data_IF_909852438068
#
_entry.id   IF_909852438068
#
_cell.length_a   1.000
_cell.length_b   1.000
_cell.length_c   1.000
_cell.angle_alpha   90.00
_cell.angle_beta   90.00
_cell.angle_gamma   90.00
#
_symmetry.space_group_name_H-M   'P 1'
#
loop_
_entity.id
_entity.type
_entity.pdbx_description
1 polymer ?
#
# COMPACT_ATOMS: atom_id res chain seq x y z
N UNK A 1 -23.56 -12.94 -17.27
CA UNK A 1 -22.02 -12.38 -17.36
C UNK A 1 -21.96 -10.73 -17.34
N UNK A 2 -21.53 -10.64 -16.49
CA UNK A 2 -20.63 -8.68 -16.71
C UNK A 2 -19.60 -9.07 -17.66
N UNK A 3 -19.60 -7.58 -18.09
CA UNK A 3 -18.05 -7.66 -18.95
C UNK A 3 -16.83 -8.00 -17.72
N UNK A 4 -16.14 -9.00 -18.17
CA UNK A 4 -14.94 -8.99 -17.39
C UNK A 4 -14.86 -10.00 -16.50
N UNK A 5 -16.09 -10.78 -16.14
CA UNK A 5 -16.26 -12.09 -15.60
C UNK A 5 -15.10 -13.18 -16.26
N UNK A 6 -13.97 -13.63 -14.98
CA UNK A 6 -13.36 -14.58 -15.97
C UNK A 6 -13.21 -15.58 -15.08
N UNK A 7 -13.57 -16.27 -13.91
CA UNK A 7 -13.45 -17.42 -13.43
C UNK A 7 -14.71 -17.25 -12.72
N UNK A 8 -15.53 -18.24 -12.20
CA UNK A 8 -16.27 -18.56 -11.95
C UNK A 8 -16.66 -19.64 -10.92
N UNK A 9 -16.42 -19.71 -9.82
CA UNK A 9 -16.43 -21.23 -8.66
C UNK A 9 -17.90 -21.35 -8.15
N UNK A 10 -18.26 -22.22 -8.08
CA UNK A 10 -19.61 -22.58 -7.61
C UNK A 10 -19.47 -23.38 -6.83
N UNK A 11 -20.00 -22.62 -5.95
CA UNK A 11 -20.38 -23.37 -4.38
C UNK A 11 -21.17 -24.65 -3.96
N UNK A 12 -21.24 -25.27 -2.74
CA UNK A 12 -22.37 -26.05 -2.61
C UNK A 12 -23.62 -26.04 -2.28
N UNK A 13 -23.42 -24.53 -1.71
CA UNK A 13 -24.76 -23.87 -1.61
C UNK A 13 -25.45 -22.70 -2.20
N UNK A 14 -24.97 -23.33 -3.69
CA UNK A 14 -25.69 -22.44 -5.02
C UNK A 14 -24.87 -20.99 -5.17
N UNK A 15 -24.17 -20.52 -4.46
CA UNK A 15 -23.45 -18.88 -4.21
C UNK A 15 -22.07 -19.73 -5.51
N UNK A 16 -21.95 -18.12 -6.11
CA UNK A 16 -20.86 -18.53 -6.86
C UNK A 16 -19.72 -16.91 -6.60
N UNK A 17 -18.22 -17.56 -6.29
CA UNK A 17 -17.90 -16.76 -5.91
C UNK A 17 -17.05 -16.30 -7.59
N UNK A 18 -16.70 -15.08 -7.82
CA UNK A 18 -16.58 -14.50 -9.07
C UNK A 18 -15.21 -13.75 -9.32
N UNK A 19 -14.33 -14.25 -10.05
CA UNK A 19 -13.07 -13.06 -10.07
C UNK A 19 -13.19 -12.24 -11.75
N UNK A 20 -13.93 -10.77 -11.02
CA UNK A 20 -14.23 -9.58 -12.17
C UNK A 20 -12.51 -9.02 -12.30
N UNK A 21 -12.08 -8.80 -13.38
CA UNK A 21 -11.01 -8.65 -13.57
C UNK A 21 -10.67 -7.89 -14.91
N UNK A 22 -11.55 -6.13 -15.02
CA UNK A 22 -11.21 -5.75 -16.57
C UNK A 22 -9.90 -5.16 -16.94
N UNK A 23 -8.60 -5.62 -15.96
CA UNK A 23 -7.52 -5.36 -16.28
C UNK A 23 -6.45 -6.52 -16.77
N UNK A 24 -7.29 -7.92 -16.31
CA UNK A 24 -6.47 -8.99 -16.14
C UNK A 24 -5.12 -9.29 -15.63
N UNK A 25 -4.94 -8.45 -14.63
CA UNK A 25 -3.79 -8.44 -13.45
C UNK A 25 -3.72 -9.66 -12.53
N UNK A 26 -5.16 -9.95 -11.78
CA UNK A 26 -4.84 -10.92 -11.08
C UNK A 26 -4.81 -12.21 -11.79
N UNK A 27 -4.42 -13.00 -10.56
CA UNK A 27 -4.13 -14.61 -11.11
C UNK A 27 -5.23 -15.53 -10.17
N UNK A 28 -5.43 -16.44 -10.59
CA UNK A 28 -5.94 -17.77 -10.03
C UNK A 28 -4.97 -19.33 -10.13
N UNK A 29 -4.39 -19.40 -9.70
CA UNK A 29 -2.90 -20.23 -8.97
C UNK A 29 -3.24 -21.61 -8.46
N UNK A 30 -3.31 -22.67 -9.01
CA UNK A 30 -3.31 -24.03 -7.35
C UNK A 30 -2.03 -24.22 -7.74
N UNK A 31 -1.96 -24.13 -5.86
CA UNK A 31 -0.94 -25.26 -5.11
C UNK A 31 -1.31 -26.54 -4.62
N UNK A 32 -0.87 -27.52 -5.11
CA UNK A 32 -0.81 -28.56 -4.67
C UNK A 32 -0.04 -28.93 -3.23
N UNK A 33 -1.12 -28.86 -2.17
CA UNK A 33 -0.32 -29.56 -0.76
C UNK A 33 0.65 -30.39 -0.69
N UNK A 34 1.09 -31.41 -1.63
CA UNK A 34 2.09 -32.35 -2.07
C UNK A 34 3.15 -32.02 -2.59
N UNK A 35 3.55 -30.44 -2.52
CA UNK A 35 4.48 -29.46 -2.65
C UNK A 35 4.75 -28.88 -2.24
N UNK A 36 4.26 -29.04 -0.77
CA UNK A 36 5.01 -28.56 0.76
C UNK A 36 4.35 -27.49 0.91
N UNK A 37 4.63 -26.26 1.82
CA UNK A 37 3.59 -25.80 2.65
C UNK A 37 3.78 -24.21 1.70
N UNK A 38 2.41 -23.44 1.50
CA UNK A 38 2.27 -22.41 0.88
C UNK A 38 3.28 -21.59 0.52
N UNK A 39 3.38 -21.25 1.77
CA UNK A 39 4.83 -20.29 2.07
C UNK A 39 6.05 -20.30 1.24
N UNK A 40 6.08 -21.54 1.05
CA UNK A 40 7.32 -21.54 0.03
C UNK A 40 7.16 -21.35 -1.78
N UNK A 41 5.96 -21.22 -1.76
CA UNK A 41 5.45 -20.78 -2.91
C UNK A 41 6.49 -19.61 -3.50
N UNK A 42 7.17 -19.34 -4.79
CA UNK A 42 7.65 -18.67 -5.68
C UNK A 42 7.42 -17.55 -5.66
N UNK A 43 6.14 -17.46 -5.60
CA UNK A 43 5.14 -15.85 -5.32
C UNK A 43 4.78 -15.57 -3.90
N UNK A 44 5.05 -16.32 -2.64
CA UNK A 44 5.04 -15.95 -1.49
C UNK A 44 5.71 -16.16 -0.69
N UNK A 45 7.46 -16.64 -0.86
CA UNK A 45 8.70 -16.92 -0.24
C UNK A 45 9.66 -16.26 0.13
N UNK A 46 9.15 -14.99 -0.77
CA UNK A 46 10.05 -13.30 -0.60
C UNK A 46 9.48 -12.04 0.35
N UNK A 47 7.98 -12.56 0.11
CA UNK A 47 7.10 -11.87 1.37
C UNK A 47 7.79 -11.16 2.16
N UNK A 48 7.84 -9.87 2.43
CA UNK A 48 8.37 -9.38 3.53
C UNK A 48 7.30 -9.50 4.56
N UNK A 49 7.10 -9.30 6.16
CA UNK A 49 6.40 -9.34 7.69
C UNK A 49 5.23 -8.54 6.83
N UNK A 50 4.02 -9.01 7.39
CA UNK A 50 2.66 -8.06 7.28
C UNK A 50 3.32 -7.26 8.32
N UNK A 51 2.14 -6.03 7.43
CA UNK A 51 2.54 -4.27 8.36
C UNK A 51 2.21 -4.43 9.96
N UNK A 52 1.36 -5.61 10.24
CA UNK A 52 0.97 -5.74 11.77
C UNK A 52 1.38 -6.77 12.75
N UNK A 53 2.89 -7.40 11.87
CA UNK A 53 3.18 -8.55 12.79
C UNK A 53 4.31 -7.72 13.57
N UNK A 54 4.87 -8.03 14.93
CA UNK A 54 5.54 -7.34 15.66
C UNK A 54 7.09 -7.18 15.66
N UNK A 55 7.43 -8.02 14.31
CA UNK A 55 8.97 -8.12 13.50
C UNK A 55 8.77 -6.51 12.68
N UNK A 56 7.38 -6.74 12.13
CA UNK A 56 7.76 -5.15 11.39
C UNK A 56 7.62 -4.02 12.32
N UNK A 57 9.02 -3.13 12.37
CA UNK A 57 9.07 -1.93 13.58
C UNK A 57 10.20 -1.02 12.78
N UNK A 58 10.11 -0.06 13.96
CA UNK A 58 11.40 0.85 13.22
C UNK A 58 12.84 0.64 13.23
N UNK A 59 13.30 -0.39 14.20
CA UNK A 59 14.70 -1.19 13.96
C UNK A 59 14.63 -2.14 12.56
N UNK A 60 13.35 -2.76 12.68
CA UNK A 60 13.87 -3.78 11.26
C UNK A 60 13.73 -3.23 10.09
N UNK A 61 12.75 -1.73 10.09
CA UNK A 61 12.84 -1.06 8.95
C UNK A 61 14.13 -0.11 8.37
N UNK A 62 14.41 0.35 9.45
CA UNK A 62 16.34 1.33 9.61
C UNK A 62 17.36 -0.03 9.28
N UNK A 63 16.99 -1.07 9.65
CA UNK A 63 18.31 -2.26 9.04
C UNK A 63 17.88 -2.15 7.19
N UNK A 64 16.93 -2.60 6.78
CA UNK A 64 16.47 -3.31 5.88
C UNK A 64 16.73 -1.40 4.75
N UNK A 65 16.77 -0.30 5.31
CA UNK A 65 17.34 0.52 4.01
C UNK A 65 18.55 1.52 4.43
N UNK A 66 18.67 1.39 5.68
CA UNK A 66 20.15 2.62 5.84
C UNK A 66 21.58 2.24 5.20
N UNK A 67 21.83 1.53 3.96
CA UNK A 67 22.45 1.11 2.96
C UNK A 67 22.03 1.62 1.49
N UNK A 68 20.87 1.72 1.70
CA UNK A 68 20.08 2.11 0.43
C UNK A 68 20.12 3.28 -0.37
N UNK A 69 20.69 3.63 -1.40
CA UNK A 69 20.91 5.23 -2.09
C UNK A 69 18.83 5.34 -2.72
N UNK A 70 18.41 4.88 -2.33
CA UNK A 70 16.91 4.83 -3.10
C UNK A 70 16.21 5.29 -2.55
N UNK A 71 15.11 6.23 -2.79
CA UNK A 71 13.76 6.80 -2.50
C UNK A 71 12.50 6.15 -1.30
N UNK A 72 12.52 7.15 -0.53
CA UNK A 72 12.07 5.67 0.80
C UNK A 72 10.80 5.26 0.57
N UNK A 73 10.05 6.09 -0.48
CA UNK A 73 8.54 5.76 -1.27
C UNK A 73 8.65 4.39 -1.74
N UNK A 74 9.94 4.04 -2.85
CA UNK A 74 10.22 3.22 -3.58
C UNK A 74 10.16 1.85 -2.40
N UNK A 75 11.05 2.66 -1.53
CA UNK A 75 11.37 1.06 -0.47
C UNK A 75 10.29 0.81 0.28
N UNK A 76 9.71 1.48 0.76
CA UNK A 76 8.35 1.03 1.55
C UNK A 76 7.12 0.60 0.36
N UNK A 77 7.37 0.23 -0.64
CA UNK A 77 6.27 -0.17 -1.79
C UNK A 77 6.81 -1.37 -2.30
N UNK A 78 8.15 -1.85 -1.58
CA UNK A 78 8.43 -2.85 -2.30
C UNK A 78 8.14 -4.06 -1.26
N UNK A 79 7.16 -4.88 -1.55
CA UNK A 79 6.56 -6.06 -0.98
C UNK A 79 7.68 -7.05 -0.22
N UNK A 80 9.35 -6.66 -0.60
CA UNK A 80 10.12 -7.52 0.12
C UNK A 80 11.03 -6.51 1.22
N UNK A 81 10.21 -5.34 1.70
CA UNK A 81 10.53 -4.45 2.88
C UNK A 81 8.97 -4.66 3.75
N UNK A 82 7.75 -4.79 2.75
CA UNK A 82 6.94 -4.31 3.75
C UNK A 82 6.11 -5.02 2.51
N UNK A 83 5.01 -5.58 3.34
CA UNK A 83 3.57 -6.10 1.84
C UNK A 83 2.40 -5.24 2.47
N UNK A 84 1.81 -5.01 1.71
CA UNK A 84 0.37 -3.83 1.82
C UNK A 84 0.47 -2.64 1.49
N UNK A 85 1.65 -2.12 2.00
CA UNK A 85 2.14 -0.63 1.48
C UNK A 85 2.12 -0.06 -0.23
N UNK A 86 0.58 0.15 -0.92
CA UNK A 86 0.26 0.57 -2.07
C UNK A 86 0.69 2.04 -2.50
N UNK A 87 0.40 2.26 -3.08
CA UNK A 87 0.59 3.76 -3.65
C UNK A 87 0.17 4.55 -3.25
N UNK A 88 -1.37 4.73 -2.32
CA UNK A 88 -2.59 5.33 -2.37
C UNK A 88 -1.42 5.58 -0.17
N UNK A 89 -1.47 4.43 0.61
CA UNK A 89 -0.85 4.17 1.54
C UNK A 89 0.52 4.70 1.53
N UNK A 90 1.10 4.53 1.24
CA UNK A 90 2.91 4.82 1.04
C UNK A 90 2.93 6.37 0.90
N UNK A 91 2.14 7.30 0.42
CA UNK A 91 1.67 8.55 -0.21
C UNK A 91 1.46 9.34 1.41
N UNK A 92 0.48 8.90 2.14
CA UNK A 92 -0.21 9.06 3.08
C UNK A 92 0.46 9.32 4.23
N UNK A 93 1.30 7.54 4.45
CA UNK A 93 2.07 7.42 5.49
C UNK A 93 3.26 8.57 5.28
N UNK A 94 3.64 8.57 4.15
CA UNK A 94 4.70 10.12 4.27
C UNK A 94 5.11 10.87 4.50
N UNK A 95 3.35 11.41 4.57
CA UNK A 95 2.73 12.97 4.66
C UNK A 95 2.77 12.79 6.34
N UNK A 96 2.17 11.85 7.21
CA UNK A 96 2.19 11.49 8.53
C UNK A 96 3.41 11.88 8.92
N UNK A 97 3.85 11.05 8.50
CA UNK A 97 5.78 10.73 8.88
C UNK A 97 6.31 12.60 8.49
N UNK A 98 5.80 13.14 7.71
CA UNK A 98 6.88 14.03 7.52
C UNK A 98 7.68 14.08 6.81
N UNK A 99 8.28 13.17 6.20
CA UNK A 99 9.22 12.54 5.36
C UNK A 99 9.34 13.01 3.95
N UNK A 100 9.95 13.44 3.08
CA UNK A 100 9.84 13.68 1.68
C UNK A 100 9.97 12.34 0.95
N UNK A 101 8.97 12.43 -0.20
CA UNK A 101 8.63 10.72 -0.35
C UNK A 101 10.27 10.24 -1.39
N UNK A 102 11.05 11.44 -2.06
CA UNK A 102 12.17 11.24 -2.24
C UNK A 102 13.35 10.68 -1.44
N UNK A 103 12.92 11.23 0.10
CA UNK A 103 14.37 11.12 0.85
C UNK A 103 15.34 9.68 0.59
N UNK A 104 16.64 9.64 0.60
CA UNK A 104 17.18 8.60 0.33
C UNK A 104 17.06 7.99 1.80
N UNK A 105 16.71 6.32 1.33
CA UNK A 105 16.48 5.16 2.44
C UNK A 105 17.94 5.50 3.85
N UNK A 106 18.81 5.82 2.57
CA UNK A 106 20.60 6.00 3.77
C UNK A 106 20.44 7.51 4.45
N UNK A 107 19.42 7.74 4.25
CA UNK A 107 19.35 9.33 4.86
C UNK A 107 18.04 9.29 6.35
N UNK A 108 17.23 8.41 6.10
CA UNK A 108 15.81 8.19 7.49
C UNK A 108 17.71 7.87 8.58
N UNK A 109 16.81 8.50 9.63
CA UNK A 109 17.32 7.99 11.27
C UNK A 109 16.26 6.76 11.46
N UNK A 110 16.84 6.22 12.85
CA UNK A 110 15.89 5.32 13.41
C UNK A 110 14.99 5.59 14.02
N UNK A 111 14.73 6.52 14.60
CA UNK A 111 13.26 7.05 15.07
C UNK A 111 12.71 7.73 13.92
N UNK A 112 13.30 8.15 13.15
CA UNK A 112 12.48 8.73 11.68
C UNK A 112 11.44 7.52 10.98
N UNK A 113 12.40 6.23 11.46
CA UNK A 113 11.70 4.63 10.53
C UNK A 113 10.67 4.26 11.77
N UNK A 114 11.17 4.66 12.75
CA UNK A 114 9.85 4.66 13.57
C UNK A 114 8.46 5.18 13.56
N UNK A 115 8.38 5.97 13.62
CA UNK A 115 7.60 7.56 13.19
C UNK A 115 6.93 6.58 11.82
N UNK A 116 7.70 6.89 11.00
CA UNK A 116 7.09 6.15 9.55
C UNK A 116 6.26 4.32 9.66
N UNK A 117 6.66 3.71 10.46
CA UNK A 117 6.13 1.88 11.01
C UNK A 117 5.13 2.65 11.50
N UNK A 118 4.73 3.32 12.38
CA UNK A 118 3.24 3.60 13.25
C UNK A 118 2.69 4.11 12.04
N UNK A 119 3.04 5.12 11.37
CA UNK A 119 2.11 5.98 10.30
C UNK A 119 1.16 4.60 9.49
N UNK A 120 2.39 4.20 8.89
CA UNK A 120 1.94 2.97 7.67
C UNK A 120 0.95 2.11 8.66
N UNK A 121 1.24 2.00 9.62
CA UNK A 121 0.43 0.68 10.74
C UNK A 121 -1.32 1.70 11.07
N UNK A 122 -0.95 2.83 11.25
CA UNK A 122 -2.14 3.73 11.28
C UNK A 122 -2.99 4.00 10.11
N UNK A 123 -2.30 4.18 8.80
CA UNK A 123 -3.28 4.59 7.36
C UNK A 123 -3.62 2.66 7.02
N UNK A 124 -3.06 1.98 6.91
CA UNK A 124 -3.45 1.02 6.65
C UNK A 124 -4.78 0.45 7.86
N UNK A 125 -4.69 0.14 9.24
CA UNK A 125 -6.03 -0.03 10.01
C UNK A 125 -6.97 1.05 9.66
N UNK A 126 -6.60 2.19 9.74
CA UNK A 126 -7.71 3.05 9.48
C UNK A 126 -8.35 2.82 8.27
N UNK A 127 -7.48 2.32 6.69
CA UNK A 127 -8.43 1.69 5.88
C UNK A 127 -9.30 0.59 6.20
N UNK A 128 -8.57 -0.22 6.74
CA UNK A 128 -9.33 -1.46 7.11
C UNK A 128 -10.60 -1.52 8.06
N UNK A 129 -10.63 -0.25 9.02
CA UNK A 129 -12.20 -0.27 9.66
C UNK A 129 -13.22 0.75 8.47
N UNK A 130 -12.60 1.18 7.72
CA UNK A 130 -13.54 2.01 6.79
C UNK A 130 -13.77 1.15 5.60
N UNK A 131 -13.36 -0.17 5.71
CA UNK A 131 -13.71 -1.01 4.47
C UNK A 131 -12.75 -0.89 3.04
N UNK A 132 -11.66 -0.33 3.60
CA UNK A 132 -10.97 0.09 2.00
C UNK A 132 -10.91 1.00 1.03
N UNK A 133 -9.45 1.94 0.51
CA UNK A 133 -10.10 2.49 -0.48
C UNK A 133 -10.81 2.33 -1.30
N UNK A 134 -11.60 3.04 -1.58
CA UNK A 134 -12.55 2.16 -3.12
C UNK A 134 -12.21 3.44 -4.53
N UNK A 135 -11.09 3.54 -4.31
CA UNK A 135 -10.46 4.07 -6.14
C UNK A 135 -11.03 3.72 -7.36
N UNK A 136 -12.03 3.45 -7.95
CA UNK A 136 -12.47 3.47 -9.03
C UNK A 136 -13.03 2.45 -9.31
N UNK A 137 -12.53 0.81 -8.85
CA UNK A 137 -12.71 -0.57 -9.36
C UNK A 137 -12.95 -1.21 -8.16
N UNK A 138 -13.01 -0.92 -7.07
CA UNK A 138 -12.85 -2.31 -6.06
C UNK A 138 -14.34 -2.03 -5.02
N UNK A 139 -15.05 -3.23 -5.31
CA UNK A 139 -16.58 -3.35 -4.91
C UNK A 139 -15.81 -4.38 -3.65
N UNK A 140 -16.87 -4.50 -2.64
CA UNK A 140 -16.82 -5.02 -1.26
C UNK A 140 -17.53 -6.67 -1.88
N UNK A 141 -17.38 -7.48 -1.61
CA UNK A 141 -17.92 -9.03 -1.81
C UNK A 141 -19.42 -8.77 -1.94
N UNK A 142 -20.21 -7.77 -1.72
CA UNK A 142 -21.90 -7.50 -0.97
C UNK A 142 -21.72 -6.68 -2.12
N UNK A 143 -20.97 -6.47 -3.49
CA UNK A 143 -21.41 -5.34 -4.11
C UNK A 143 -21.48 -3.80 -4.06
N UNK A 144 -21.34 -3.71 -2.88
CA UNK A 144 -21.47 -2.35 -2.43
C UNK A 144 -19.72 -1.25 -2.34
N UNK A 145 -19.77 0.04 -2.63
CA UNK A 145 -18.73 0.23 -2.58
C UNK A 145 -18.45 0.90 -1.01
N UNK A 146 -17.41 0.81 -1.08
CA UNK A 146 -16.23 1.08 0.28
C UNK A 146 -17.46 2.29 0.77
N UNK A 147 -18.18 2.15 1.80
CA UNK A 147 -18.87 3.14 2.14
C UNK A 147 -18.46 4.57 2.61
N UNK A 148 -16.68 4.51 3.15
CA UNK A 148 -16.24 5.80 3.06
C UNK A 148 -15.14 6.33 2.17
N UNK A 149 -15.43 7.55 1.39
CA UNK A 149 -14.00 8.05 0.98
C UNK A 149 -13.58 8.12 1.87
N UNK A 150 -12.31 7.49 2.15
CA UNK A 150 -11.01 7.61 2.88
C UNK A 150 -10.82 8.93 2.99
N UNK A 151 -11.33 10.36 3.93
CA UNK A 151 -10.23 11.20 3.92
C UNK A 151 -8.32 10.96 3.36
N UNK A 152 -8.57 11.38 1.49
CA UNK A 152 -6.72 11.83 1.78
C UNK A 152 -5.92 12.38 2.17
N UNK A 153 -5.58 12.66 2.58
CA UNK A 153 -4.39 14.19 2.09
C UNK A 153 -3.65 14.80 2.13
N UNK A 154 -3.13 13.88 0.51
CA UNK A 154 -2.30 13.93 -0.40
C UNK A 154 -2.60 13.40 -2.06
N UNK A 155 -2.99 12.08 -1.49
CA UNK A 155 -3.00 11.34 -2.56
C UNK A 155 -4.22 11.84 -3.70
N UNK A 156 -3.77 12.23 -4.87
CA UNK A 156 -4.85 12.63 -5.56
C UNK A 156 -5.12 14.13 -5.77
N UNK A 157 -4.31 14.55 -5.00
CA UNK A 157 -5.15 16.39 -4.28
C UNK A 157 -3.86 17.22 -4.93
N UNK A 158 -3.40 16.91 -6.42
CA UNK A 158 -2.20 17.85 -6.75
C UNK A 158 -3.18 18.95 -6.67
N UNK A 159 -2.05 20.57 -6.42
CA UNK A 159 -2.94 21.77 -6.69
C UNK A 159 -4.05 21.85 -5.63
N UNK A 160 -4.07 21.13 -4.66
CA UNK A 160 -4.78 21.80 -3.70
C UNK A 160 -4.26 21.89 -2.78
N UNK A 161 -5.10 22.51 -1.57
CA UNK A 161 -5.01 23.26 -0.26
C UNK A 161 -4.25 21.96 0.45
N UNK A 162 -2.43 22.06 1.13
CA UNK A 162 -2.39 21.18 2.16
C UNK A 162 -3.46 20.86 3.36
N UNK A 163 -4.04 20.31 3.93
CA UNK A 163 -4.31 20.34 4.65
C UNK A 163 -3.94 20.92 6.36
N UNK A 164 -2.57 21.32 6.79
CA UNK A 164 -1.76 21.07 7.55
C UNK A 164 -1.11 22.63 7.39
N UNK A 165 -0.95 23.27 6.80
CA UNK A 165 -0.17 23.80 6.30
C UNK A 165 -0.94 25.76 4.61
N UNK A 166 -1.88 24.73 4.07
CA UNK A 166 -2.62 25.34 2.96
C UNK A 166 -1.70 25.15 1.76
N UNK A 167 -0.23 25.08 1.68
CA UNK A 167 0.96 25.20 0.52
C UNK A 167 0.32 23.83 -0.45
N UNK A 168 -0.14 24.24 -1.32
CA UNK A 168 -0.76 23.24 -2.45
C UNK A 168 0.18 22.07 -2.79
N UNK A 169 -0.78 21.06 -2.84
CA UNK A 169 0.36 19.97 -2.88
C UNK A 169 0.71 19.48 -4.15
N UNK A 170 1.83 19.35 -4.30
CA UNK A 170 3.02 19.29 -5.25
C UNK A 170 2.77 17.16 -5.96
N UNK A 171 3.08 16.56 -7.10
CA UNK A 171 2.98 15.96 -7.78
C UNK A 171 4.28 15.53 -8.42
N UNK A 172 4.87 14.63 -8.04
CA UNK A 172 5.81 13.97 -8.81
C UNK A 172 6.16 12.72 -8.78
N UNK A 173 6.58 11.92 -10.49
CA UNK A 173 7.13 10.51 -10.53
C UNK A 173 8.60 9.98 -9.72
N UNK A 174 7.93 8.80 -9.21
CA UNK A 174 9.11 7.68 -8.66
C UNK A 174 8.71 6.65 -8.94
N UNK A 175 9.86 6.03 -9.21
CA UNK A 175 9.80 4.33 -10.21
C UNK A 175 8.33 4.24 -11.37
N UNK A 176 7.96 5.11 -12.34
CA UNK A 176 6.90 5.32 -12.85
C UNK A 176 5.77 5.38 -11.79
N UNK A 177 5.74 5.83 -10.70
CA UNK A 177 4.36 6.02 -9.85
C UNK A 177 4.32 7.27 -9.31
N UNK A 178 2.92 7.50 -9.50
CA UNK A 178 2.14 9.09 -8.79
C UNK A 178 2.45 8.99 -7.70
N UNK A 179 3.47 10.53 -6.73
CA UNK A 179 3.76 10.90 -6.21
C UNK A 179 3.07 11.90 -5.29
N UNK A 180 2.40 12.15 -4.30
CA UNK A 180 1.61 13.59 -3.67
C UNK A 180 2.43 14.16 -2.34
N UNK A 181 3.15 14.53 -2.27
CA UNK A 181 3.13 15.28 -1.15
C UNK A 181 3.50 16.83 -0.93
N UNK A 182 3.53 17.43 0.70
CA UNK A 182 3.18 18.86 0.83
C UNK A 182 4.75 19.78 0.65
N UNK A 183 5.41 20.39 -0.24
CA UNK A 183 6.34 20.92 0.40
C UNK A 183 7.48 21.40 0.82
N UNK A 184 5.83 21.87 1.82
CA UNK A 184 5.99 22.70 3.33
C UNK A 184 6.50 21.68 4.15
N UNK A 185 5.39 20.80 4.26
CA UNK A 185 5.03 19.67 5.66
C UNK A 185 6.45 18.74 5.35
N UNK A 186 6.99 18.02 4.43
CA UNK A 186 7.60 16.95 3.73
C UNK A 186 8.92 17.75 3.05
N UNK A 187 9.50 18.60 3.64
CA UNK A 187 11.24 19.28 3.17
C UNK A 187 11.93 18.17 2.77
N UNK A 188 12.50 18.25 1.84
CA UNK A 188 13.87 17.11 1.49
C UNK A 188 14.86 17.04 2.56
#
# INVERSE_FOLDING_TARGET
CIKHDHIDIELSNQRVLRLNDPRRFGSVLWHDTKQGAIENHKLLCKLAPEPFETIFNGDYLYQKIQHKNVAIKKLIMNNQIVVGAGNIYANEALFNSKIHPSTSGKNLTKPKCQVLVDNIQKVLNDSIEQGGTTLKDFLKPDGKPGYFAQTLNVYGRNNQPCPSCATPIEKIIISQRASFYCPSCQSL
#
